data_IF_934650377138
#
_entry.id   IF_934650377138
#
_cell.length_a   1.000
_cell.length_b   1.000
_cell.length_c   1.000
_cell.angle_alpha   90.00
_cell.angle_beta   90.00
_cell.angle_gamma   90.00
#
_symmetry.space_group_name_H-M   'P 1'
#
loop_
_entity.id
_entity.type
_entity.pdbx_description
1 polymer ?
#
# COMPACT_ATOMS: atom_id res chain seq x y z
N UNK A 1 -6.34 4.60 -9.42
CA UNK A 1 -7.78 3.96 -9.27
C UNK A 1 -8.22 4.65 -7.38
N UNK A 2 -9.32 5.02 -7.68
CA UNK A 2 -10.13 5.45 -6.05
C UNK A 2 -10.45 3.93 -5.65
N UNK A 3 -10.72 4.30 -4.16
CA UNK A 3 -11.03 3.04 -2.74
C UNK A 3 -12.55 2.43 -3.23
N UNK A 4 -13.58 3.43 -4.44
CA UNK A 4 -14.76 3.33 -4.53
C UNK A 4 -14.55 1.63 -5.59
N UNK A 5 -13.93 2.03 -6.45
CA UNK A 5 -13.18 1.20 -7.72
C UNK A 5 -12.91 0.08 -7.51
N UNK A 6 -12.06 -0.02 -6.45
CA UNK A 6 -11.18 -1.31 -5.60
C UNK A 6 -12.32 -1.95 -5.15
N UNK A 7 -13.02 -1.85 -4.03
CA UNK A 7 -14.24 -1.99 -3.58
C UNK A 7 -15.39 -2.90 -4.64
N UNK A 8 -15.41 -2.03 -5.29
CA UNK A 8 -16.37 -2.84 -6.76
C UNK A 8 -15.74 -3.62 -7.42
N UNK A 9 -14.18 -3.93 -7.28
CA UNK A 9 -13.59 -4.96 -8.42
C UNK A 9 -13.56 -6.19 -7.58
N UNK A 10 -13.44 -6.26 -6.40
CA UNK A 10 -13.36 -7.09 -5.30
C UNK A 10 -14.80 -7.87 -4.69
N UNK A 11 -15.86 -6.83 -5.33
CA UNK A 11 -17.16 -7.75 -4.43
C UNK A 11 -17.75 -7.78 -5.26
N UNK A 12 -18.76 -8.66 -5.02
CA UNK A 12 -18.80 -10.00 -4.32
C UNK A 12 -17.61 -10.49 -5.05
N UNK A 13 -16.62 -11.46 -4.62
CA UNK A 13 -17.45 -12.34 -3.34
C UNK A 13 -16.85 -12.05 -2.33
N UNK A 14 -16.07 -11.21 -1.93
CA UNK A 14 -15.25 -10.36 -0.46
C UNK A 14 -16.40 -9.53 -0.09
N UNK A 15 -17.25 -10.24 1.52
CA UNK A 15 -17.31 -8.83 2.15
C UNK A 15 -16.92 -7.27 1.75
N UNK A 16 -18.24 -6.51 1.65
CA UNK A 16 -17.49 -4.97 1.31
C UNK A 16 -17.06 -4.37 2.78
N UNK A 17 -17.28 -4.86 4.06
CA UNK A 17 -16.96 -3.91 5.39
C UNK A 17 -15.46 -4.79 5.52
N UNK A 18 -15.41 -6.01 5.32
CA UNK A 18 -13.69 -6.62 5.53
C UNK A 18 -12.66 -6.29 4.02
N UNK A 19 -13.35 -5.97 3.18
CA UNK A 19 -12.41 -5.15 1.89
C UNK A 19 -12.24 -3.99 2.34
N UNK A 20 -12.92 -3.23 2.60
CA UNK A 20 -12.50 -1.94 2.92
C UNK A 20 -12.08 -1.80 4.55
N UNK A 21 -12.01 -2.65 5.05
CA UNK A 21 -10.72 -2.78 6.55
C UNK A 21 -9.48 -2.99 6.15
N UNK A 22 -9.35 -3.92 5.27
CA UNK A 22 -8.42 -4.49 4.63
C UNK A 22 -7.65 -3.64 3.51
N UNK A 23 -8.37 -2.90 3.11
CA UNK A 23 -7.77 -1.38 2.23
C UNK A 23 -7.37 -0.38 2.97
N UNK A 24 -7.86 -0.38 3.90
CA UNK A 24 -7.49 0.53 4.89
C UNK A 24 -6.20 0.42 6.08
N UNK A 25 -6.34 -0.91 6.00
CA UNK A 25 -4.87 -1.64 7.17
C UNK A 25 -3.36 -1.64 6.34
N UNK A 26 -3.69 -1.55 4.99
CA UNK A 26 -2.70 -1.83 3.72
C UNK A 26 -2.50 -0.33 3.46
N UNK A 27 -3.15 0.59 3.68
CA UNK A 27 -2.59 1.76 3.37
C UNK A 27 -2.46 2.75 4.62
N UNK A 28 -2.49 1.69 5.59
CA UNK A 28 -1.61 2.57 6.86
C UNK A 28 -0.35 2.16 6.65
N UNK A 29 0.27 0.61 6.44
CA UNK A 29 0.87 0.20 6.77
C UNK A 29 2.38 0.61 5.37
N UNK A 30 1.49 0.79 4.01
CA UNK A 30 2.34 1.36 2.97
C UNK A 30 3.20 3.04 2.94
N UNK A 31 2.21 3.44 4.50
CA UNK A 31 2.78 4.75 4.72
C UNK A 31 3.87 5.08 5.55
N UNK A 32 3.43 4.00 6.93
CA UNK A 32 4.62 4.11 7.87
C UNK A 32 5.86 3.57 7.15
N UNK A 33 5.68 2.30 6.46
CA UNK A 33 6.84 2.30 5.27
C UNK A 33 7.62 2.95 4.69
N UNK A 34 6.83 3.69 4.32
CA UNK A 34 7.47 4.54 3.41
C UNK A 34 8.41 5.87 4.22
N UNK A 35 7.79 6.24 5.33
CA UNK A 35 8.12 7.09 6.78
C UNK A 35 9.17 6.36 7.43
N UNK A 36 9.13 4.90 7.29
CA UNK A 36 10.40 4.33 8.59
C UNK A 36 10.15 4.31 9.49
N UNK A 37 8.21 4.08 9.51
CA UNK A 37 7.47 3.95 10.94
C UNK A 37 8.04 2.50 11.31
N UNK A 38 8.72 1.71 11.65
CA UNK A 38 8.78 0.22 11.63
C UNK A 38 7.80 -0.61 12.25
N UNK A 39 7.75 -0.24 13.89
CA UNK A 39 7.11 -0.14 14.37
C UNK A 39 5.70 -0.16 14.61
N UNK A 40 4.94 1.18 13.90
CA UNK A 40 3.91 0.72 13.90
C UNK A 40 3.26 -0.09 12.19
N UNK A 41 4.41 0.31 11.25
CA UNK A 41 4.68 -0.78 9.96
C UNK A 41 3.80 -2.20 10.26
N UNK A 42 4.85 -2.89 11.45
CA UNK A 42 4.50 -4.26 11.78
C UNK A 42 3.23 -4.57 12.75
N UNK A 43 2.64 -3.63 13.66
CA UNK A 43 1.10 -3.43 13.62
C UNK A 43 0.64 -3.12 12.70
N UNK A 44 0.12 -2.20 11.49
CA UNK A 44 -0.74 -2.63 10.82
C UNK A 44 -0.92 -3.71 9.72
N UNK A 45 0.18 -4.05 9.42
CA UNK A 45 0.55 -5.16 9.02
C UNK A 45 0.09 -6.88 9.71
N UNK A 46 -0.23 -6.92 10.67
CA UNK A 46 -0.80 -7.28 11.66
C UNK A 46 -2.26 -7.34 12.05
N UNK A 47 -3.03 -6.03 11.62
CA UNK A 47 -4.71 -6.27 11.35
C UNK A 47 -4.58 -5.71 10.01
N UNK A 48 -3.66 -6.14 9.32
CA UNK A 48 -4.34 -6.60 8.04
C UNK A 48 -4.67 -8.15 7.92
N UNK A 49 -3.17 -8.90 8.41
CA UNK A 49 -3.45 -9.81 8.60
C UNK A 49 -4.72 -10.66 9.29
N UNK A 50 -5.05 -9.94 10.17
CA UNK A 50 -6.48 -10.31 10.96
C UNK A 50 -7.43 -10.32 10.42
N UNK A 51 -7.79 -9.33 9.43
CA UNK A 51 -8.70 -8.88 8.18
C UNK A 51 -8.61 -9.93 7.21
N UNK A 52 -7.42 -10.13 6.71
CA UNK A 52 -7.34 -10.85 5.44
C UNK A 52 -7.60 -12.64 5.62
N UNK A 53 -7.32 -12.94 7.28
CA UNK A 53 -7.28 -14.20 7.65
C UNK A 53 -8.68 -14.38 7.82
N UNK A 54 -9.85 -13.50 8.07
CA UNK A 54 -11.11 -13.24 8.14
C UNK A 54 -12.02 -13.34 6.68
N UNK A 55 -11.15 -12.40 5.81
CA UNK A 55 -11.89 -12.70 4.09
C UNK A 55 -11.77 -13.76 3.42
N UNK A 56 -10.57 -14.27 4.12
CA UNK A 56 -10.27 -15.72 3.38
C UNK A 56 -11.27 -17.13 4.02
N UNK A 57 -11.51 -17.30 5.50
CA UNK A 57 -12.19 -18.18 6.36
C UNK A 57 -13.85 -17.58 5.76
N UNK A 58 -14.20 -16.14 5.37
CA UNK A 58 -15.32 -15.90 5.18
C UNK A 58 -15.65 -16.86 3.80
N UNK A 59 -14.48 -16.53 3.06
CA UNK A 59 -15.24 -17.43 1.43
C UNK A 59 -15.21 -18.77 1.53
N UNK A 60 -13.99 -19.27 2.57
CA UNK A 60 -13.93 -20.88 2.31
C UNK A 60 -15.22 -21.18 2.95
N UNK A 61 -15.30 -20.61 3.90
CA UNK A 61 -16.77 -21.34 5.56
C UNK A 61 -18.00 -21.05 4.62
N UNK A 62 -17.73 -20.14 3.93
CA UNK A 62 -19.69 -19.31 3.34
C UNK A 62 -20.02 -17.95 4.95
N UNK A 63 -19.59 -17.84 5.80
CA UNK A 63 -19.32 -17.62 7.33
C UNK A 63 -19.05 -16.12 7.66
N UNK A 64 -19.45 -15.22 7.67
CA UNK A 64 -19.09 -13.76 8.21
C UNK A 64 -18.97 -13.75 9.52
N UNK A 65 -17.17 -13.67 9.92
CA UNK A 65 -16.88 -14.10 11.42
C UNK A 65 -16.24 -12.47 11.69
N UNK A 66 -16.57 -11.76 11.97
CA UNK A 66 -15.31 -10.06 11.85
C UNK A 66 -14.55 -10.34 13.29
N UNK A 67 -15.18 -10.87 14.19
CA UNK A 67 -14.81 -11.18 15.42
C UNK A 67 -13.86 -12.22 15.89
N UNK A 68 -13.81 -13.38 14.49
CA UNK A 68 -13.09 -14.60 14.57
C UNK A 68 -11.37 -14.57 14.85
N UNK A 69 -10.50 -15.23 15.81
CA UNK A 69 -9.25 -14.93 15.70
C UNK A 69 -8.70 -15.66 14.77
N UNK A 70 -7.30 -14.66 14.24
CA UNK A 70 -5.82 -15.36 13.16
C UNK A 70 -6.31 -17.05 13.08
N UNK A 71 -5.96 -17.38 14.37
CA UNK A 71 -5.50 -19.02 14.96
C UNK A 71 -7.04 -19.60 14.25
N UNK A 72 -7.74 -19.16 14.49
CA UNK A 72 -9.17 -19.91 14.20
C UNK A 72 -9.38 -20.16 13.20
N UNK A 73 -9.14 -18.64 11.96
CA UNK A 73 -9.52 -19.12 10.56
C UNK A 73 -8.76 -20.04 10.08
N UNK A 74 -7.82 -19.86 10.29
CA UNK A 74 -6.32 -20.27 9.27
C UNK A 74 -6.60 -21.79 9.62
N UNK A 75 -6.70 -22.07 10.93
CA UNK A 75 -6.92 -23.81 11.22
C UNK A 75 -8.30 -23.99 10.68
N UNK A 76 -9.19 -23.82 10.55
CA UNK A 76 -10.22 -24.29 9.89
C UNK A 76 -10.30 -24.54 8.42
N UNK A 77 -9.56 -23.40 7.61
CA UNK A 77 -9.09 -23.81 6.18
C UNK A 77 -7.73 -24.26 6.00
N UNK A 78 -7.12 -24.65 6.93
CA UNK A 78 -6.07 -25.96 7.11
C UNK A 78 -6.60 -27.65 7.24
N UNK A 79 -7.40 -27.30 7.79
CA UNK A 79 -8.57 -28.49 8.27
C UNK A 79 -8.95 -29.63 7.07
N UNK A 80 -7.69 -30.73 6.51
CA UNK A 80 -7.90 -31.90 5.86
C UNK A 80 -9.28 -32.56 6.11
N UNK A 81 -9.74 -32.75 7.11
CA UNK A 81 -11.30 -33.52 7.64
C UNK A 81 -12.47 -32.89 7.22
N UNK A 82 -12.12 -31.58 6.56
CA UNK A 82 -13.29 -30.67 6.49
C UNK A 82 -13.11 -30.35 5.09
N UNK A 83 -13.07 -31.50 4.08
CA UNK A 83 -12.58 -31.56 2.96
C UNK A 83 -14.67 -30.83 2.10
N UNK A 84 -15.49 -31.25 2.41
CA UNK A 84 -16.84 -31.32 1.95
C UNK A 84 -17.27 -29.62 2.35
N UNK A 85 -16.48 -28.67 2.87
CA UNK A 85 -17.09 -27.48 3.67
C UNK A 85 -16.20 -26.30 2.95
N UNK A 86 -14.90 -26.43 2.62
CA UNK A 86 -14.43 -25.62 1.42
C UNK A 86 -15.11 -25.22 0.05
N UNK A 87 -14.73 -23.82 0.39
CA UNK A 87 -15.83 -23.16 -1.07
C UNK A 87 -15.20 -22.17 -1.71
N UNK A 88 -13.64 -21.54 -0.83
CA UNK A 88 -12.46 -20.94 -1.36
C UNK A 88 -12.33 -21.86 -3.01
N UNK A 89 -12.16 -21.09 -4.39
CA UNK A 89 -12.21 -21.30 -6.05
C UNK A 89 -10.95 -22.35 -5.48
N UNK A 90 -9.84 -21.82 -4.97
CA UNK A 90 -8.54 -23.07 -5.25
C UNK A 90 -8.08 -23.24 -3.68
N UNK A 91 -8.18 -24.75 -3.63
CA UNK A 91 -7.70 -24.88 -1.85
C UNK A 91 -5.80 -24.88 -1.82
N UNK A 92 -5.45 -24.78 -3.44
CA UNK A 92 -3.63 -24.63 -3.04
C UNK A 92 -3.71 -22.56 -2.79
N UNK A 93 -4.19 -22.29 -3.61
CA UNK A 93 -4.25 -20.77 -3.27
C UNK A 93 -4.79 -20.40 -2.00
N UNK A 94 -5.76 -20.77 -1.28
CA UNK A 94 -6.09 -21.31 -0.01
C UNK A 94 -4.89 -21.16 1.53
N UNK A 95 -4.71 -22.06 0.81
CA UNK A 95 -3.14 -22.45 1.94
C UNK A 95 -2.41 -21.57 1.48
N UNK A 96 -2.00 -21.18 0.35
CA UNK A 96 -0.67 -20.33 0.53
C UNK A 96 -0.75 -18.68 1.08
N UNK A 97 -2.27 -18.42 1.01
CA UNK A 97 -2.96 -17.36 1.63
C UNK A 97 -2.71 -17.37 3.00
N UNK A 98 -2.69 -18.87 3.62
CA UNK A 98 -2.58 -18.97 5.25
C UNK A 98 -1.88 -18.76 5.14
N UNK A 99 -0.22 -19.56 5.11
CA UNK A 99 0.89 -19.70 5.42
C UNK A 99 1.34 -18.42 5.46
N UNK A 100 1.45 -17.59 4.36
CA UNK A 100 1.74 -16.12 3.94
C UNK A 100 1.15 -15.07 5.32
N UNK A 101 -0.24 -15.45 5.30
CA UNK A 101 -0.82 -14.48 6.58
C UNK A 101 -0.19 -15.07 7.77
N UNK A 102 -0.33 -16.46 8.16
CA UNK A 102 0.44 -16.90 9.45
C UNK A 102 1.95 -16.23 9.92
N UNK A 103 2.71 -16.55 8.72
CA UNK A 103 4.02 -15.63 8.24
C UNK A 103 4.14 -14.65 8.99
N UNK A 104 3.52 -13.51 8.72
CA UNK A 104 3.16 -12.32 8.07
C UNK A 104 2.99 -11.61 10.05
N UNK A 105 1.35 -12.32 10.39
CA UNK A 105 1.20 -12.19 11.62
C UNK A 105 1.63 -12.17 12.80
N UNK A 106 2.62 -13.64 13.01
CA UNK A 106 3.77 -13.99 14.12
C UNK A 106 4.86 -12.84 13.95
N UNK A 107 5.15 -12.41 12.96
CA UNK A 107 6.32 -11.35 13.02
C UNK A 107 5.75 -9.83 13.87
N UNK A 108 4.47 -9.82 13.65
CA UNK A 108 3.56 -8.65 15.26
C UNK A 108 3.73 -9.04 16.22
N UNK A 109 4.35 -10.47 17.09
CA UNK A 109 4.25 -10.94 18.19
C UNK A 109 5.80 -11.48 18.68
N UNK A 110 6.20 -11.86 17.61
CA UNK A 110 7.51 -12.40 18.07
C UNK A 110 8.89 -11.37 17.64
N UNK A 111 8.75 -10.22 16.86
CA UNK A 111 9.39 -9.16 16.74
C UNK A 111 9.25 -7.74 17.38
N UNK A 112 8.92 -7.83 18.97
CA UNK A 112 8.71 -6.95 19.61
C UNK A 112 8.22 -5.68 19.07
N UNK A 113 7.23 -5.58 17.81
CA UNK A 113 6.36 -5.11 17.96
C UNK A 113 4.59 -4.86 18.42
N UNK A 114 4.55 -5.86 19.60
CA UNK A 114 3.63 -5.93 20.84
C UNK A 114 4.00 -5.96 22.21
N UNK A 115 5.28 -6.61 22.37
CA UNK A 115 6.26 -6.50 23.52
C UNK A 115 7.13 -5.70 23.58
N UNK A 116 7.46 -5.41 24.81
CA UNK A 116 9.28 -4.97 25.00
C UNK A 116 10.12 -6.19 24.68
N UNK A 117 10.67 -6.31 23.97
CA UNK A 117 11.75 -7.28 23.92
C UNK A 117 13.60 -7.15 23.74
N UNK A 118 13.96 -6.59 25.17
CA UNK A 118 15.24 -6.14 24.91
C UNK A 118 16.56 -6.32 23.86
N UNK A 119 15.90 -7.62 23.69
CA UNK A 119 16.95 -8.71 22.39
C UNK A 119 16.48 -8.23 20.62
N UNK A 120 15.17 -7.31 20.84
CA UNK A 120 14.86 -6.98 19.28
C UNK A 120 13.72 -5.73 19.29
N UNK A 121 14.31 -5.08 18.28
CA UNK A 121 13.49 -3.70 18.18
C UNK A 121 12.99 -3.87 16.07
N UNK A 122 11.76 -3.38 16.30
CA UNK A 122 11.33 -3.10 15.21
C UNK A 122 12.68 -2.67 13.71
N UNK A 123 12.68 -3.25 12.61
CA UNK A 123 13.69 -2.61 11.86
C UNK A 123 13.56 -2.66 9.94
N UNK A 124 14.05 -1.94 9.67
CA UNK A 124 13.66 -2.31 8.09
C UNK A 124 13.92 -3.52 7.69
N UNK A 125 15.08 -4.28 7.86
CA UNK A 125 15.16 -5.73 7.32
C UNK A 125 13.46 -6.25 7.44
N UNK A 126 13.17 -6.38 8.65
CA UNK A 126 12.09 -7.34 8.81
C UNK A 126 10.85 -6.59 8.41
N UNK A 127 10.56 -5.29 8.61
CA UNK A 127 9.52 -4.55 7.57
C UNK A 127 9.27 -4.99 6.66
N UNK A 128 10.51 -4.91 5.68
CA UNK A 128 10.26 -5.05 4.19
C UNK A 128 9.94 -6.63 3.83
N UNK A 129 10.38 -7.35 4.74
CA UNK A 129 9.84 -8.86 4.39
C UNK A 129 8.35 -8.82 4.46
N UNK A 130 7.73 -7.94 5.99
CA UNK A 130 6.56 -8.04 5.75
C UNK A 130 5.12 -7.50 4.87
N UNK A 131 6.11 -6.04 4.41
CA UNK A 131 5.34 -5.17 3.66
C UNK A 131 5.31 -6.08 2.42
N UNK A 132 6.28 -6.71 1.78
CA UNK A 132 6.45 -7.49 0.63
C UNK A 132 5.31 -8.46 0.64
N UNK A 133 5.45 -9.39 1.66
CA UNK A 133 4.00 -10.52 1.95
C UNK A 133 3.04 -9.47 1.95
N UNK A 134 2.81 -8.57 2.49
CA UNK A 134 1.05 -8.03 2.71
C UNK A 134 0.54 -7.90 1.27
N UNK A 135 1.83 -6.89 0.46
CA UNK A 135 1.55 -6.89 -1.07
C UNK A 135 1.46 -8.12 -1.82
N UNK A 136 1.87 -8.89 -1.59
CA UNK A 136 1.14 -10.43 -2.31
C UNK A 136 0.47 -10.64 -1.84
N UNK A 137 -0.13 -10.53 -0.44
CA UNK A 137 -1.47 -11.25 -0.04
C UNK A 137 -2.48 -10.44 -1.11
N UNK A 138 -2.31 -9.05 -0.93
CA UNK A 138 -3.14 -8.15 -1.69
C UNK A 138 -3.20 -8.27 -3.03
N UNK A 139 -2.49 -8.47 -3.36
CA UNK A 139 -2.05 -8.68 -5.08
C UNK A 139 -2.84 -10.31 -5.26
N UNK A 140 -2.78 -11.60 -4.42
CA UNK A 140 -3.49 -12.87 -4.69
C UNK A 140 -5.00 -12.84 -4.38
N UNK A 141 -5.44 -11.79 -3.53
CA UNK A 141 -6.84 -11.67 -3.16
C UNK A 141 -7.79 -10.54 -4.57
N UNK A 142 -6.71 -9.73 -5.03
CA UNK A 142 -7.15 -9.12 -6.57
C UNK A 142 -6.83 -9.81 -7.67
N UNK A 143 -6.14 -10.80 -7.71
CA UNK A 143 -5.92 -12.02 -8.66
C UNK A 143 -6.98 -12.54 -8.55
N UNK A 144 -7.32 -13.42 -7.86
CA UNK A 144 -8.22 -14.43 -7.37
C UNK A 144 -10.07 -14.26 -7.37
N UNK A 145 -9.98 -12.77 -7.21
CA UNK A 145 -11.65 -12.45 -6.94
C UNK A 145 -11.84 -11.47 -8.08
N UNK A 146 -11.08 -10.83 -8.73
CA UNK A 146 -11.23 -9.44 -9.68
C UNK A 146 -10.54 -9.57 -11.07
N UNK A 147 -9.23 -9.88 -11.27
CA UNK A 147 -8.69 -9.34 -12.37
C UNK A 147 -8.62 -10.78 -13.25
N UNK A 148 -8.26 -12.42 -11.88
CA UNK A 148 -7.68 -13.51 -13.11
C UNK A 148 -5.96 -13.34 -13.28
N UNK A 149 -5.31 -12.71 -13.58
CA UNK A 149 -4.45 -11.97 -14.07
C UNK A 149 -3.35 -11.75 -13.28
N UNK A 150 -1.87 -12.22 -12.66
CA UNK A 150 -1.30 -11.26 -11.65
C UNK A 150 -0.69 -10.10 -12.30
N UNK A 151 -0.15 -9.94 -13.52
CA UNK A 151 0.32 -8.43 -13.72
C UNK A 151 -0.93 -7.45 -13.80
N UNK A 152 -1.96 -7.56 -13.81
CA UNK A 152 -3.21 -7.27 -13.65
C UNK A 152 -2.93 -6.63 -12.11
N UNK A 153 -3.23 -7.62 -11.22
CA UNK A 153 -3.57 -7.31 -10.10
C UNK A 153 -2.34 -6.53 -9.11
N UNK A 154 -1.35 -6.58 -9.94
CA UNK A 154 -0.22 -6.09 -9.07
C UNK A 154 -0.24 -4.72 -9.28
N UNK A 155 -0.82 -4.23 -10.77
CA UNK A 155 -1.06 -2.88 -11.46
C UNK A 155 -1.68 -1.81 -10.26
N UNK A 156 -3.16 -2.83 -10.24
CA UNK A 156 -4.13 -2.20 -9.44
C UNK A 156 -3.34 -1.99 -7.80
N UNK A 157 -2.85 -3.16 -7.77
CA UNK A 157 -2.27 -3.18 -5.86
C UNK A 157 -1.84 -1.54 -5.81
N UNK A 158 -0.87 -1.47 -6.89
CA UNK A 158 0.44 -0.56 -7.08
C UNK A 158 -0.64 0.65 -7.31
N UNK A 159 -1.48 0.64 -8.17
CA UNK A 159 -2.38 2.18 -8.32
C UNK A 159 -3.39 2.47 -7.18
N UNK A 160 -3.58 1.51 -6.26
CA UNK A 160 -4.46 2.28 -5.31
C UNK A 160 -3.64 3.08 -4.05
N UNK A 161 -2.41 2.80 -3.60
CA UNK A 161 -1.50 3.36 -3.40
C UNK A 161 -1.27 4.94 -3.33
N UNK A 162 -1.98 6.03 -2.48
CA UNK A 162 -1.51 7.20 -2.44
C UNK A 162 -0.92 7.51 -1.32
N UNK A 163 -0.13 8.03 -1.31
CA UNK A 163 1.18 8.35 0.22
C UNK A 163 0.18 9.85 0.24
N UNK A 164 -0.19 10.19 1.30
CA UNK A 164 -0.37 11.68 1.55
C UNK A 164 0.78 11.94 2.57
N UNK A 165 1.96 12.66 1.81
CA UNK A 165 2.92 12.79 2.80
C UNK A 165 2.61 14.21 4.34
N UNK A 166 3.37 13.48 5.11
CA UNK A 166 3.16 15.16 5.86
C UNK A 166 3.72 16.26 5.51
N UNK A 167 5.19 16.30 5.20
CA UNK A 167 5.62 17.10 3.96
C UNK A 167 4.49 18.09 3.41
N UNK A 168 3.76 17.55 2.79
CA UNK A 168 2.57 18.10 1.62
C UNK A 168 1.36 18.83 2.34
N UNK A 169 1.21 19.92 2.52
CA UNK A 169 0.14 20.74 3.56
C UNK A 169 -0.54 20.67 2.04
N UNK A 170 -1.88 21.01 2.61
CA UNK A 170 -3.13 20.67 1.62
C UNK A 170 -4.46 21.72 2.58
N UNK A 171 -4.58 22.91 1.72
CA UNK A 171 -6.21 23.70 2.15
C UNK A 171 -6.25 24.19 0.86
N UNK A 172 -7.50 23.51 0.99
CA UNK A 172 -8.15 23.78 -0.68
C UNK A 172 -7.58 22.94 -1.63
N UNK A 173 -7.41 23.76 -2.61
CA UNK A 173 -7.20 23.02 -4.38
C UNK A 173 -5.54 22.40 -4.58
N UNK A 174 -4.83 23.42 -3.83
CA UNK A 174 -3.20 23.74 -3.79
C UNK A 174 -2.47 22.85 -3.08
N UNK A 175 -1.80 21.80 -2.82
CA UNK A 175 -0.75 21.24 -2.09
C UNK A 175 0.52 22.17 -2.36
N UNK A 176 1.05 21.73 -0.98
CA UNK A 176 2.58 22.87 -1.01
C UNK A 176 3.18 22.07 -0.46
N UNK A 177 4.32 21.83 -0.82
CA UNK A 177 5.56 21.31 0.32
C UNK A 177 5.86 22.55 1.45
N UNK A 178 6.36 22.05 2.20
CA UNK A 178 6.40 22.62 3.73
C UNK A 178 7.59 22.83 3.77
N UNK A 179 8.78 21.87 2.87
CA UNK A 179 10.37 22.47 3.36
C UNK A 179 10.92 23.47 2.54
N UNK A 180 11.26 24.52 2.72
CA UNK A 180 11.94 25.95 1.85
C UNK A 180 12.88 25.77 1.13
N UNK A 181 14.13 24.98 1.55
CA UNK A 181 15.17 25.06 1.35
C UNK A 181 15.15 23.71 0.20
N UNK A 182 14.15 23.00 -0.29
CA UNK A 182 14.60 22.02 -1.07
C UNK A 182 14.60 22.93 -2.43
N UNK A 183 15.05 21.86 -3.48
CA UNK A 183 15.41 22.95 -5.22
C UNK A 183 14.06 22.08 -5.82
N UNK A 184 13.67 22.93 -6.54
CA UNK A 184 12.10 22.83 -7.10
C UNK A 184 12.26 21.37 -7.46
N UNK A 185 13.15 20.50 -8.42
CA UNK A 185 12.98 18.92 -8.60
C UNK A 185 12.73 18.51 -7.59
N UNK A 186 13.02 18.21 -6.23
CA UNK A 186 12.66 17.66 -5.31
C UNK A 186 11.47 18.19 -5.00
N UNK A 187 10.87 19.65 -5.15
CA UNK A 187 9.71 19.91 -4.84
C UNK A 187 8.27 19.26 -5.63
N UNK A 188 8.51 19.33 -6.95
CA UNK A 188 8.24 18.21 -7.98
C UNK A 188 8.22 16.90 -7.93
N UNK A 189 8.81 16.44 -7.67
CA UNK A 189 9.14 14.70 -7.17
C UNK A 189 8.80 14.92 -5.75
N UNK A 190 8.37 15.17 -4.61
CA UNK A 190 7.56 15.02 -3.87
C UNK A 190 5.64 15.09 -3.73
N UNK A 191 5.77 16.42 -4.37
CA UNK A 191 4.50 16.40 -4.81
C UNK A 191 3.82 15.27 -6.07
N UNK A 192 4.26 15.23 -6.79
CA UNK A 192 3.73 14.25 -7.74
C UNK A 192 4.19 12.43 -7.13
N UNK A 193 4.49 12.26 -6.28
CA UNK A 193 4.77 11.27 -5.35
C UNK A 193 3.14 11.48 -4.59
N UNK A 194 3.08 12.27 -3.71
CA UNK A 194 2.05 12.36 -2.74
C UNK A 194 1.09 12.25 -3.97
N UNK A 195 0.68 12.90 -4.80
CA UNK A 195 -0.32 12.62 -5.87
C UNK A 195 -0.65 11.11 -6.54
N UNK A 196 0.40 10.52 -6.04
CA UNK A 196 0.71 9.20 -6.94
C UNK A 196 -0.03 9.01 -8.15
N UNK A 197 -1.04 8.22 -8.68
CA UNK A 197 -1.44 7.74 -10.08
C UNK A 197 -2.41 8.93 -10.62
N UNK A 198 -2.93 9.33 -9.84
CA UNK A 198 -3.43 10.82 -10.68
C UNK A 198 -2.54 11.84 -10.84
N UNK A 199 -1.66 12.16 -10.56
CA UNK A 199 -0.18 12.83 -11.08
C UNK A 199 -1.04 14.48 -10.82
N UNK A 200 0.17 15.06 -12.07
CA UNK A 200 -0.56 16.60 -11.19
C UNK A 200 0.27 17.07 -12.70
N UNK A 201 -0.97 18.24 -13.41
CA UNK A 201 -0.77 18.99 -14.41
C UNK A 201 0.36 19.90 -13.96
N UNK A 202 1.21 20.12 -15.19
CA UNK A 202 2.34 21.47 -15.56
C UNK A 202 1.60 22.82 -14.33
N UNK A 203 0.33 22.80 -15.05
CA UNK A 203 0.10 23.87 -14.60
C UNK A 203 -0.60 23.98 -12.98
N UNK A 204 -0.81 22.76 -12.34
CA UNK A 204 -0.92 22.47 -11.01
C UNK A 204 0.18 22.29 -10.36
N UNK A 205 1.04 22.34 -11.20
CA UNK A 205 2.52 22.12 -10.49
C UNK A 205 3.43 23.81 -10.31
N UNK A 206 3.11 24.76 -11.00
CA UNK A 206 3.00 25.94 -11.03
C UNK A 206 2.39 26.53 -10.24
N UNK A 207 1.29 26.30 -9.83
CA UNK A 207 0.45 27.01 -8.69
C UNK A 207 0.94 26.16 -7.40
N UNK A 208 1.57 25.34 -7.04
CA UNK A 208 1.95 24.76 -5.99
C UNK A 208 3.43 25.10 -5.27
N UNK A 209 4.10 25.23 -5.96
CA UNK A 209 5.69 25.38 -5.69
C UNK A 209 5.65 27.06 -6.09
N UNK A 210 5.98 27.67 -5.23
CA UNK A 210 6.14 29.09 -5.00
C UNK A 210 7.57 29.68 -5.66
N UNK A 211 7.90 29.33 -7.00
CA UNK A 211 9.03 29.41 -7.74
C UNK A 211 8.43 30.00 -8.80
N UNK A 212 9.78 30.85 -9.59
CA UNK A 212 9.66 31.57 -10.90
C UNK A 212 9.12 30.42 -12.25
N UNK A 213 7.85 30.19 -12.56
CA UNK A 213 6.79 29.60 -13.66
C UNK A 213 8.23 28.22 -14.96
N UNK A 214 9.07 29.18 -14.98
CA UNK A 214 10.05 28.79 -16.05
C UNK A 214 11.43 28.13 -14.86
N UNK A 215 11.37 28.18 -13.97
CA UNK A 215 12.01 27.24 -12.61
C UNK A 215 11.38 25.58 -12.78
N UNK A 216 10.50 25.81 -12.57
CA UNK A 216 9.06 24.68 -12.25
C UNK A 216 9.32 23.82 -13.87
N UNK A 217 9.10 24.70 -14.65
CA UNK A 217 8.72 23.95 -16.34
C UNK A 217 10.70 23.40 -16.79
N UNK A 218 11.27 23.59 -16.02
CA UNK A 218 13.33 23.35 -16.44
C UNK A 218 13.07 22.29 -15.50
N UNK A 219 12.58 22.20 -14.07
CA UNK A 219 12.95 20.81 -13.21
C UNK A 219 11.93 20.26 -14.08
N UNK A 220 10.70 20.08 -14.40
CA UNK A 220 9.89 19.07 -14.75
C UNK A 220 10.64 18.35 -16.24
N UNK A 221 11.14 19.18 -17.08
CA UNK A 221 11.84 19.19 -18.22
C UNK A 221 12.90 17.85 -18.42
N UNK A 222 13.92 18.52 -16.60
CA UNK A 222 14.94 17.41 -16.33
C UNK A 222 14.46 16.42 -15.93
N UNK A 223 13.35 16.14 -14.95
CA UNK A 223 13.01 14.98 -14.54
C UNK A 223 12.50 14.03 -15.23
N UNK A 224 11.87 15.21 -16.29
CA UNK A 224 11.69 13.69 -17.99
C UNK A 224 12.95 13.49 -18.82
N UNK A 225 13.35 13.93 -18.52
CA UNK A 225 15.21 13.48 -19.53
C UNK A 225 15.99 12.70 -18.29
N UNK A 226 15.31 12.64 -17.28
CA UNK A 226 16.19 11.70 -16.11
C UNK A 226 15.30 10.18 -16.40
N UNK A 227 14.32 10.15 -16.98
CA UNK A 227 13.02 9.39 -16.69
C UNK A 227 12.66 9.14 -15.36
N UNK A 228 12.44 10.23 -14.79
CA UNK A 228 11.82 9.77 -13.23
C UNK A 228 10.74 10.03 -13.38
N UNK A 229 9.87 10.68 -14.47
CA UNK A 229 8.85 11.16 -14.87
C UNK A 229 8.43 10.66 -16.10
N UNK A 230 6.50 10.25 -16.16
CA UNK A 230 6.03 10.59 -17.94
C UNK A 230 5.19 10.79 -17.78
N UNK A 231 4.16 11.32 -18.92
CA UNK A 231 2.59 11.53 -19.06
C UNK A 231 1.74 10.50 -18.87
N UNK A 232 1.18 10.40 -17.88
CA UNK A 232 -0.30 9.88 -17.75
C UNK A 232 -1.12 10.06 -19.22
N UNK A 233 -2.11 9.52 -19.82
CA UNK A 233 -3.21 9.31 -20.69
C UNK A 233 -4.03 10.47 -20.67
N UNK A 234 -4.34 11.25 -19.15
CA UNK A 234 -4.80 11.62 -18.44
C UNK A 234 -4.06 13.81 -19.10
N UNK A 235 -2.81 13.44 -19.38
CA UNK A 235 -1.53 14.29 -19.77
C UNK A 235 -0.97 14.79 -18.36
N UNK A 236 -1.69 14.27 -17.30
CA UNK A 236 -0.89 14.58 -16.27
C UNK A 236 0.48 13.97 -15.88
N UNK A 237 1.44 14.80 -15.22
CA UNK A 237 2.90 14.30 -15.22
C UNK A 237 2.60 13.26 -13.64
N UNK A 238 3.37 11.66 -13.99
CA UNK A 238 3.19 11.24 -12.74
C UNK A 238 5.02 10.50 -12.69
N UNK A 239 4.85 10.02 -11.14
CA UNK A 239 6.62 9.70 -11.39
C UNK A 239 6.42 8.01 -11.82
N UNK A 240 7.64 7.89 -12.80
CA UNK A 240 8.54 6.34 -12.69
C UNK A 240 8.54 5.96 -11.66
N UNK A 241 8.55 4.47 -12.01
CA UNK A 241 8.91 3.31 -11.08
C UNK A 241 10.86 4.07 -10.15
N UNK A 242 11.45 4.30 -11.26
CA UNK A 242 12.93 5.28 -10.97
C UNK A 242 12.72 6.50 -9.85
N UNK A 243 11.34 7.04 -10.58
CA UNK A 243 11.43 8.20 -9.58
C UNK A 243 10.57 8.11 -8.44
N UNK A 244 10.28 6.77 -8.30
CA UNK A 244 9.40 6.47 -6.88
C UNK A 244 10.53 5.95 -6.04
N UNK A 245 11.55 5.35 -5.93
CA UNK A 245 12.56 5.08 -5.82
C UNK A 245 13.80 5.85 -5.04
N UNK A 246 13.65 7.45 -6.07
CA UNK A 246 14.31 8.16 -5.82
C UNK A 246 13.93 9.23 -4.53
N UNK A 247 12.76 9.38 -4.19
CA UNK A 247 11.90 9.81 -3.22
C UNK A 247 12.14 8.87 -2.18
N UNK A 248 12.49 6.87 -2.04
CA UNK A 248 12.11 6.87 -1.01
C UNK A 248 14.04 6.39 -0.55
N UNK A 249 14.22 6.78 -1.34
CA UNK A 249 15.87 6.29 -1.03
C UNK A 249 16.62 8.19 -0.56
N UNK A 250 16.76 8.62 -1.06
CA UNK A 250 17.21 10.36 -0.89
C UNK A 250 16.65 11.29 -0.66
N UNK A 251 15.33 11.54 -0.87
CA UNK A 251 14.35 12.58 -0.25
C UNK A 251 13.48 11.60 1.17
N UNK A 252 13.79 11.20 1.51
CA UNK A 252 13.32 10.18 2.75
C UNK A 252 12.98 11.48 3.71
N UNK A 253 14.11 12.06 4.46
CA UNK A 253 14.48 13.11 5.45
C UNK A 253 13.14 14.34 4.96
N UNK A 254 12.74 14.74 3.75
CA UNK A 254 12.24 15.72 3.72
C UNK A 254 10.16 14.78 3.19
N UNK A 255 10.20 13.62 3.64
CA UNK A 255 8.80 13.38 3.22
C UNK A 255 7.84 13.43 5.34
N UNK A 256 9.16 14.09 5.71
CA UNK A 256 8.53 14.56 7.49
C UNK A 256 8.52 15.83 7.22
N UNK A 257 7.88 16.49 8.32
CA UNK A 257 8.01 18.21 8.88
C UNK A 257 8.97 18.40 9.25
#
# INVERSE_FOLDING_TARGET
MNRAQFLAGVSPPLDNTLADLLLVEYLSLEKRYVLRDWEPATLDAGQFCEIAARCVYHIDSGKLSPAKGVDECLSYIEDETNKNSHFFPSRKDALQLCRAIRLTYKFRSSRGAVHIDPNYSANEMDARLVVETVRWILCELVRIFWTGDPSAAAKVVREIVTHRLPAVFREGSVPVVQHPDLEADSEVVLLLYDAGSTGMSLTQLKRSIPRHRTTVERAARLLAAKRLTTAAPNGNLILTDRGRALVERELQGALLI
#
